data_IF_428243765786
#
_entry.id   IF_428243765786
#
_cell.length_a   1.000
_cell.length_b   1.000
_cell.length_c   1.000
_cell.angle_alpha   90.00
_cell.angle_beta   90.00
_cell.angle_gamma   90.00
#
_symmetry.space_group_name_H-M   'P 1'
#
loop_
_entity.id
_entity.type
_entity.pdbx_description
1 polymer ?
#
# COMPACT_ATOMS: atom_id res chain seq x y z
N UNK A 1 -18.17 -2.29 -4.50
CA UNK A 1 -16.93 -2.88 -4.45
C UNK A 1 -15.56 -1.94 -4.84
N UNK A 2 -14.93 -2.18 -4.13
CA UNK A 2 -13.82 -1.26 -4.27
C UNK A 2 -12.91 -2.13 -5.11
N UNK A 3 -12.35 -0.87 -6.31
CA UNK A 3 -11.85 -1.52 -7.83
C UNK A 3 -10.51 -1.19 -7.04
N UNK A 4 -9.99 -2.82 -7.10
CA UNK A 4 -8.03 -2.63 -6.67
C UNK A 4 -7.24 -2.67 -8.05
N UNK A 5 -6.67 -1.34 -7.70
CA UNK A 5 -5.80 -0.77 -9.05
C UNK A 5 -3.93 -0.42 -8.48
N UNK A 6 -3.60 -0.56 -9.53
CA UNK A 6 -1.97 -0.38 -9.22
C UNK A 6 -1.64 0.30 -8.45
N UNK A 7 -0.70 0.80 -7.58
CA UNK A 7 0.13 1.95 -7.24
C UNK A 7 0.53 2.97 -8.04
N UNK A 8 0.46 3.97 -8.18
CA UNK A 8 1.00 4.73 -9.33
C UNK A 8 2.79 4.99 -8.81
N UNK A 9 2.78 5.37 -7.99
CA UNK A 9 4.16 5.37 -7.29
C UNK A 9 4.98 4.25 -8.15
N UNK A 10 4.65 3.21 -7.93
CA UNK A 10 5.45 2.31 -8.70
C UNK A 10 5.41 2.07 -9.90
N UNK A 11 4.21 2.29 -10.43
CA UNK A 11 4.79 1.97 -12.02
C UNK A 11 4.58 3.33 -13.11
N UNK A 12 4.67 4.57 -12.62
CA UNK A 12 4.60 5.93 -13.18
C UNK A 12 5.61 7.12 -12.70
N UNK A 13 6.36 6.41 -11.29
CA UNK A 13 7.18 7.67 -10.60
C UNK A 13 8.27 7.22 -10.53
N UNK A 14 8.51 6.36 -9.32
CA UNK A 14 10.13 6.16 -8.86
C UNK A 14 10.37 4.73 -8.88
N UNK A 15 9.55 3.80 -9.17
CA UNK A 15 9.65 2.40 -9.16
C UNK A 15 10.62 1.50 -10.29
N UNK A 16 10.96 0.31 -10.18
CA UNK A 16 11.79 -0.40 -11.07
C UNK A 16 10.96 -0.40 -12.01
N UNK A 17 9.68 -0.77 -13.10
CA UNK A 17 8.89 -1.33 -13.55
C UNK A 17 8.21 0.17 -13.90
N UNK A 18 8.06 0.10 -15.32
CA UNK A 18 6.88 1.17 -16.47
C UNK A 18 6.16 0.53 -16.96
N UNK A 19 5.01 0.74 -17.11
CA UNK A 19 4.16 0.24 -18.45
C UNK A 19 4.53 0.60 -20.37
N UNK A 20 4.88 0.17 -21.11
CA UNK A 20 5.36 0.15 -22.29
C UNK A 20 4.42 1.04 -22.82
N UNK A 21 4.70 2.51 -23.45
CA UNK A 21 3.83 3.69 -24.02
C UNK A 21 3.22 3.04 -25.71
N UNK A 22 2.75 1.71 -25.94
CA UNK A 22 1.97 1.28 -27.46
C UNK A 22 0.91 1.14 -27.56
N UNK A 23 0.24 1.40 -28.32
CA UNK A 23 -1.24 1.37 -29.06
C UNK A 23 -1.96 -0.39 -28.20
N UNK A 24 -3.11 0.48 -27.48
CA UNK A 24 -4.03 -0.71 -26.83
C UNK A 24 -4.19 -2.02 -27.82
N UNK A 25 -3.60 -3.17 -27.54
CA UNK A 25 -3.86 -4.00 -28.91
C UNK A 25 -4.46 -5.29 -28.53
N UNK A 26 -5.57 -4.91 -27.22
CA UNK A 26 -6.11 -6.17 -26.31
C UNK A 26 -5.58 -7.07 -25.49
N UNK A 27 -3.94 -6.75 -25.44
CA UNK A 27 -3.59 -7.52 -24.90
C UNK A 27 -2.88 -6.96 -23.48
N UNK A 28 -2.45 -8.28 -22.76
CA UNK A 28 -1.64 -7.52 -21.57
C UNK A 28 -0.78 -6.40 -22.00
N UNK A 29 -1.17 -5.05 -20.96
CA UNK A 29 0.37 -4.14 -21.20
C UNK A 29 2.02 -4.93 -20.62
N UNK A 30 2.60 -4.46 -21.80
CA UNK A 30 4.66 -4.83 -21.29
C UNK A 30 4.85 -4.08 -20.14
N UNK A 31 5.36 -4.99 -19.78
CA UNK A 31 5.94 -3.99 -18.51
C UNK A 31 7.66 -3.87 -18.79
N UNK A 32 8.20 -2.85 -18.64
CA UNK A 32 9.76 -2.14 -19.35
C UNK A 32 10.54 -1.78 -17.88
N UNK A 33 11.96 -2.40 -17.19
CA UNK A 33 12.51 -1.46 -16.24
C UNK A 33 12.83 -0.02 -17.13
N UNK A 34 12.28 0.69 -15.59
CA UNK A 34 12.76 1.95 -15.28
C UNK A 34 14.43 2.51 -15.29
N UNK A 35 14.81 2.82 -16.07
CA UNK A 35 16.29 3.03 -15.71
C UNK A 35 16.91 4.47 -14.47
N UNK A 36 15.83 4.72 -14.22
CA UNK A 36 15.98 5.76 -13.67
C UNK A 36 14.97 5.87 -11.96
N UNK A 37 14.96 4.18 -11.79
CA UNK A 37 14.36 3.81 -10.49
C UNK A 37 14.86 4.12 -9.08
N UNK A 38 14.51 4.85 -8.11
CA UNK A 38 15.17 5.39 -7.21
C UNK A 38 15.55 3.85 -6.30
N UNK A 39 15.07 2.50 -6.94
CA UNK A 39 15.20 1.19 -6.06
C UNK A 39 16.74 1.05 -6.38
N UNK A 40 17.17 1.39 -7.66
CA UNK A 40 18.84 0.96 -8.33
C UNK A 40 20.04 1.28 -6.83
N UNK A 41 19.32 2.82 -6.08
CA UNK A 41 20.23 2.96 -5.16
C UNK A 41 19.90 2.61 -3.30
N UNK A 42 18.38 2.16 -3.35
CA UNK A 42 17.87 1.93 -2.09
C UNK A 42 16.75 0.56 -2.13
N UNK A 43 16.62 0.07 -1.12
CA UNK A 43 15.68 -0.68 -1.00
C UNK A 43 14.02 0.14 -0.16
N UNK A 44 13.33 0.16 -1.02
CA UNK A 44 11.81 0.69 -0.82
C UNK A 44 11.25 0.02 -0.53
N UNK A 45 10.57 0.42 0.66
CA UNK A 45 8.71 -0.43 0.71
C UNK A 45 7.80 0.36 0.49
N UNK A 46 6.60 -0.27 -0.41
CA UNK A 46 5.56 0.98 -1.24
C UNK A 46 4.27 0.54 0.14
N UNK A 47 3.95 1.07 0.55
CA UNK A 47 2.71 0.68 1.24
C UNK A 47 0.99 1.42 0.59
N UNK A 48 0.93 0.72 0.04
CA UNK A 48 -0.80 1.09 0.08
C UNK A 48 -1.79 1.48 1.54
N UNK A 49 -2.49 2.91 1.67
CA UNK A 49 -2.96 3.13 2.97
C UNK A 49 -3.57 4.11 3.00
N UNK A 50 -4.91 4.78 3.10
CA UNK A 50 -5.77 3.80 4.34
C UNK A 50 -6.17 2.34 4.00
N UNK A 51 -6.88 1.14 4.25
CA UNK A 51 -7.43 0.45 4.29
C UNK A 51 -8.70 1.34 3.23
N UNK A 52 -8.92 0.32 2.01
CA UNK A 52 -9.42 0.59 0.62
C UNK A 52 -9.01 1.23 0.14
N UNK A 53 -7.65 1.57 0.01
CA UNK A 53 -6.53 2.00 -1.36
C UNK A 53 -6.02 1.16 -1.74
N UNK A 54 -6.43 1.19 -3.10
CA UNK A 54 -5.83 -0.10 -3.54
C UNK A 54 -5.74 -1.82 -4.00
N UNK A 55 -4.99 -1.98 -3.24
CA UNK A 55 -4.84 -3.44 -2.63
C UNK A 55 -5.08 -3.70 -1.50
N UNK A 56 -5.04 -2.97 -0.20
CA UNK A 56 -5.17 -2.66 0.67
C UNK A 56 -6.88 -2.98 1.24
N UNK A 57 -6.97 -3.78 2.04
CA UNK A 57 -8.49 -4.16 2.07
C UNK A 57 -8.82 -4.36 3.76
N UNK A 58 -10.36 -3.96 3.96
CA UNK A 58 -10.39 -4.67 5.60
C UNK A 58 -11.86 -5.98 5.50
N UNK A 59 -11.90 -6.47 6.17
CA UNK A 59 -13.20 -7.46 6.14
C UNK A 59 -14.28 -6.78 6.81
N UNK A 60 -14.38 -5.58 7.32
CA UNK A 60 -14.97 -4.78 8.23
C UNK A 60 -15.21 -3.43 7.42
N UNK A 61 -16.36 -3.69 6.74
CA UNK A 61 -16.56 -2.23 5.61
C UNK A 61 -16.42 -1.21 6.85
N UNK A 62 -16.71 -0.75 8.26
CA UNK A 62 -17.01 0.35 8.71
C UNK A 62 -15.11 0.85 9.11
N UNK A 63 -13.81 -0.07 8.60
CA UNK A 63 -12.68 -0.08 8.52
C UNK A 63 -12.03 1.23 7.50
N UNK A 64 -13.15 1.41 6.95
CA UNK A 64 -12.50 2.34 5.52
C UNK A 64 -12.88 3.91 5.92
N UNK A 65 -13.58 3.71 6.79
CA UNK A 65 -13.87 5.48 7.61
C UNK A 65 -13.06 5.48 8.24
N UNK A 66 -11.78 6.33 8.00
CA UNK A 66 -10.61 6.35 9.04
C UNK A 66 -10.34 7.70 8.88
N UNK A 67 -9.36 7.97 9.91
CA UNK A 67 -8.75 9.54 10.73
C UNK A 67 -7.22 9.24 10.35
N UNK A 68 -6.93 10.01 10.86
CA UNK A 68 -5.24 10.96 10.72
C UNK A 68 -4.83 9.64 12.01
N UNK A 69 -5.15 9.38 13.03
CA UNK A 69 -4.47 8.68 13.88
C UNK A 69 -4.58 6.79 13.37
N UNK A 70 -5.93 6.75 13.28
CA UNK A 70 -6.33 5.50 13.11
C UNK A 70 -5.19 5.16 11.72
N UNK A 71 -5.18 5.86 10.82
CA UNK A 71 -4.10 5.60 9.53
C UNK A 71 -2.88 5.52 10.24
N UNK A 72 -2.06 6.47 11.21
CA UNK A 72 -0.71 6.20 11.66
C UNK A 72 -0.83 4.65 12.74
N UNK A 73 -1.57 4.90 13.48
CA UNK A 73 -1.86 3.19 14.04
C UNK A 73 -1.28 1.99 13.50
N UNK A 74 -2.27 2.03 12.47
CA UNK A 74 -2.42 0.79 11.08
C UNK A 74 -0.96 1.23 10.70
N UNK A 75 0.14 1.96 10.01
CA UNK A 75 0.59 1.67 9.56
C UNK A 75 1.63 1.26 10.70
N UNK A 76 2.15 2.05 12.03
CA UNK A 76 2.87 1.48 12.79
C UNK A 76 2.96 0.28 13.21
N UNK A 77 1.60 -0.46 13.36
CA UNK A 77 1.74 -1.81 13.44
C UNK A 77 1.82 -2.15 12.52
N UNK A 78 1.57 -1.88 11.07
CA UNK A 78 2.25 -2.91 9.69
C UNK A 78 3.40 -2.57 10.02
N UNK A 79 4.79 -2.29 10.04
CA UNK A 79 6.02 -1.82 10.48
C UNK A 79 6.57 -2.90 11.19
N UNK A 80 5.82 -2.70 12.51
CA UNK A 80 6.40 -3.80 13.60
C UNK A 80 5.71 -5.32 13.57
N UNK A 81 4.81 -5.61 12.98
CA UNK A 81 4.59 -6.66 12.77
C UNK A 81 4.92 -7.54 11.39
N UNK A 82 5.03 -6.44 10.27
CA UNK A 82 5.86 -6.58 9.41
C UNK A 82 7.37 -6.93 9.61
N UNK A 83 8.16 -6.75 10.54
CA UNK A 83 9.30 -7.53 11.37
C UNK A 83 9.66 -8.39 11.98
N UNK A 84 8.00 -9.09 12.27
CA UNK A 84 8.20 -9.97 13.33
C UNK A 84 6.79 -10.91 13.42
N UNK A 85 6.65 -11.75 13.69
CA UNK A 85 5.31 -13.07 13.65
C UNK A 85 4.20 -12.74 14.18
N UNK A 86 3.23 -12.75 13.44
CA UNK A 86 2.17 -12.93 13.98
C UNK A 86 0.77 -11.96 13.76
N UNK A 87 -0.55 -11.62 12.86
CA UNK A 87 -1.22 -10.67 13.50
C UNK A 87 -2.14 -11.06 14.21
N UNK A 88 -1.95 -10.38 15.29
CA UNK A 88 -2.99 -10.13 16.51
C UNK A 88 -3.74 -9.03 16.17
N UNK A 89 -5.03 -9.49 16.31
CA UNK A 89 -6.39 -8.58 16.19
C UNK A 89 -6.38 -7.50 17.15
N UNK A 90 -6.07 -6.10 16.96
CA UNK A 90 -6.28 -5.19 17.76
C UNK A 90 -7.82 -4.35 17.94
N UNK A 91 -8.36 -4.93 19.29
CA UNK A 91 -9.56 -4.07 19.81
C UNK A 91 -9.29 -2.67 20.34
N UNK A 92 -9.40 -1.79 20.10
CA UNK A 92 -9.21 -0.61 20.34
C UNK A 92 -10.21 -0.23 21.67
N UNK A 93 -9.42 0.07 23.01
CA UNK A 93 -10.36 0.70 23.87
C UNK A 93 -10.97 2.14 23.54
N UNK A 94 -12.32 2.04 24.02
CA UNK A 94 -13.44 3.13 23.97
C UNK A 94 -12.31 4.42 23.82
N UNK A 95 -11.54 5.06 24.33
CA UNK A 95 -10.58 5.85 24.07
C UNK A 95 -8.82 5.39 24.29
N UNK A 96 -8.55 5.56 22.93
CA UNK A 96 -6.82 5.05 22.38
C UNK A 96 -6.44 6.30 22.17
N UNK A 97 -5.74 6.25 22.82
CA UNK A 97 -4.41 6.98 22.36
C UNK A 97 -3.14 6.00 21.70
N UNK A 98 -2.96 5.63 20.27
CA UNK A 98 -1.47 4.67 19.57
C UNK A 98 -0.53 5.45 21.07
N UNK A 99 -0.22 4.29 21.86
CA UNK A 99 0.93 4.59 22.88
C UNK A 99 2.14 4.92 22.02
N UNK A 100 2.41 5.69 22.04
CA UNK A 100 4.17 6.49 21.62
C UNK A 100 4.50 7.09 23.23
#
# INVERSE_FOLDING_TARGET
MVRAAPSSRFFFEIGPLKFEVVEYNGSLPTLVLNPYSWTKASNIILVDSPVGTSFSYSRNNRDVRTTDFKQVCHLHQFLQKGGGHTATEYKPPDRVFCNV
#
